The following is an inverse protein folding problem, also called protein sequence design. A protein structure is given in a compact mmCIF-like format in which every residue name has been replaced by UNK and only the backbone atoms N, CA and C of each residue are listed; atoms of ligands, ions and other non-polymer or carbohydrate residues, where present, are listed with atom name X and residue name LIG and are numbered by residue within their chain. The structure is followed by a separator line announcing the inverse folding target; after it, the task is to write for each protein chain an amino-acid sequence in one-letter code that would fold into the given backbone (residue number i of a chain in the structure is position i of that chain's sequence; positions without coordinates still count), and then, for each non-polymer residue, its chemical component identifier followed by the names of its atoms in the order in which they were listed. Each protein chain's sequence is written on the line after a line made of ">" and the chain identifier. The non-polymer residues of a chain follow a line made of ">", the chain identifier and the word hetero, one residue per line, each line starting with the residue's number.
data_IF_494363298506
#
_entry.id   IF_494363298506
#
_cell.length_a   1.000
_cell.length_b   1.000
_cell.length_c   1.000
_cell.angle_alpha   90.00
_cell.angle_beta   90.00
_cell.angle_gamma   90.00
#
_symmetry.space_group_name_H-M   'P 1'
#
loop_
_entity.id
_entity.type
_entity.pdbx_description
1 polymer ?
#
# COMPACT_ATOMS: atom_id res chain seq x y z
N UNK A 1 16.37 -21.15 -16.22
CA UNK A 1 16.83 -20.01 -15.79
C UNK A 1 16.12 -18.49 -16.26
N UNK A 2 15.56 -17.91 -15.71
CA UNK A 2 14.91 -17.03 -15.79
C UNK A 2 16.06 -15.56 -15.99
N UNK A 3 16.56 -15.67 -17.28
CA UNK A 3 17.57 -14.08 -17.15
C UNK A 3 16.93 -12.87 -16.16
N UNK A 4 18.36 -12.40 -15.89
CA UNK A 4 18.34 -10.89 -15.13
C UNK A 4 17.34 -9.74 -15.90
N UNK A 5 17.54 -9.55 -16.72
CA UNK A 5 16.51 -8.16 -17.63
C UNK A 5 15.14 -8.84 -17.36
N UNK A 6 14.13 -9.79 -18.00
CA UNK A 6 13.10 -10.48 -17.73
C UNK A 6 12.79 -10.09 -15.98
N UNK A 7 13.37 -10.55 -15.09
CA UNK A 7 13.43 -9.80 -13.50
C UNK A 7 13.17 -8.59 -13.53
N UNK A 8 14.27 -8.13 -13.65
CA UNK A 8 14.15 -6.36 -13.55
C UNK A 8 12.75 -6.04 -14.37
N UNK A 9 12.12 -6.58 -15.30
CA UNK A 9 11.26 -5.94 -16.15
C UNK A 9 9.78 -6.75 -15.10
N UNK A 10 10.28 -7.55 -14.33
CA UNK A 10 9.05 -8.09 -13.91
C UNK A 10 8.61 -7.65 -12.22
N UNK A 11 9.45 -7.15 -12.04
CA UNK A 11 9.83 -6.01 -10.71
C UNK A 11 9.27 -3.95 -10.65
N UNK A 12 9.94 -3.84 -12.17
CA UNK A 12 9.07 -2.62 -12.42
C UNK A 12 7.30 -2.23 -12.92
N UNK A 13 7.08 -3.99 -13.28
CA UNK A 13 5.78 -4.31 -13.64
C UNK A 13 4.84 -4.11 -12.28
N UNK A 14 5.17 -5.03 -11.38
CA UNK A 14 4.81 -5.09 -10.05
C UNK A 14 4.52 -3.41 -9.28
N UNK A 15 5.92 -2.92 -9.73
CA UNK A 15 5.87 -1.46 -8.70
C UNK A 15 4.90 -0.33 -9.57
N UNK A 16 5.29 -0.06 -11.05
CA UNK A 16 3.68 0.49 -11.91
C UNK A 16 2.45 0.38 -11.05
N UNK A 17 2.14 -0.97 -10.70
CA UNK A 17 0.60 -1.41 -10.30
C UNK A 17 0.48 -1.15 -9.01
N UNK A 18 1.75 -1.20 -8.09
CA UNK A 18 1.41 -0.81 -6.93
C UNK A 18 1.56 1.19 -6.86
N UNK A 19 2.02 1.64 -7.59
CA UNK A 19 2.00 3.07 -7.59
C UNK A 19 0.86 3.65 -8.35
N UNK A 20 -0.24 2.67 -9.27
CA UNK A 20 -1.32 2.64 -9.57
C UNK A 20 -1.99 2.52 -8.49
N UNK A 21 -2.16 1.82 -7.49
CA UNK A 21 -2.90 1.73 -6.65
C UNK A 21 -2.70 2.81 -5.50
N UNK A 22 -1.43 3.28 -5.28
CA UNK A 22 -1.21 4.34 -4.71
C UNK A 22 -2.04 5.60 -4.78
N UNK A 23 -2.26 5.96 -6.37
CA UNK A 23 -2.04 6.78 -6.76
C UNK A 23 -3.93 6.68 -7.07
N UNK A 24 -4.67 5.89 -6.97
CA UNK A 24 -6.05 6.06 -6.85
C UNK A 24 -6.46 5.20 -5.37
N UNK A 25 -5.64 5.45 -4.04
CA UNK A 25 -5.85 5.12 -2.86
C UNK A 25 -7.46 5.72 -2.41
N UNK A 26 -7.93 6.43 -3.05
CA UNK A 26 -9.19 6.86 -2.50
C UNK A 26 -10.72 5.45 -3.11
N UNK A 27 -10.38 5.12 -4.24
CA UNK A 27 -11.06 4.87 -4.92
C UNK A 27 -10.16 3.58 -5.86
N UNK A 28 -9.63 2.45 -5.05
CA UNK A 28 -9.18 1.33 -5.62
C UNK A 28 -9.88 0.79 -6.69
N UNK A 29 -9.11 0.16 -7.70
CA UNK A 29 -9.91 -0.47 -9.03
C UNK A 29 -9.84 -1.89 -8.41
N UNK A 30 -10.71 -2.96 -9.38
CA UNK A 30 -10.82 -3.67 -9.64
C UNK A 30 -10.78 -4.55 -8.26
N UNK A 31 -9.51 -5.82 -8.08
CA UNK A 31 -9.79 -6.67 -6.95
C UNK A 31 -8.90 -5.93 -6.07
N UNK A 32 -8.10 -4.55 -6.29
CA UNK A 32 -7.48 -3.81 -4.56
C UNK A 32 -8.71 -3.33 -3.74
N UNK A 33 -7.49 -3.50 -2.50
CA UNK A 33 -7.66 -2.85 -1.52
C UNK A 33 -7.21 -1.68 -0.48
N UNK A 34 -7.80 -0.92 0.29
CA UNK A 34 -6.97 0.00 1.29
C UNK A 34 -7.52 -0.55 2.55
N UNK A 35 -6.40 -1.09 3.22
CA UNK A 35 -6.90 -0.94 5.10
C UNK A 35 -5.94 -0.38 6.26
N UNK A 36 -7.16 0.54 7.24
CA UNK A 36 -6.00 0.71 8.00
C UNK A 36 -6.04 -0.22 9.46
N UNK A 37 -5.50 -0.49 9.95
CA UNK A 37 -5.04 -1.01 11.23
C UNK A 37 -6.14 -0.28 12.19
N UNK A 38 -6.87 -0.90 13.62
CA UNK A 38 -7.00 -0.39 14.52
C UNK A 38 -6.69 0.69 15.26
N UNK A 39 -5.27 0.40 15.40
CA UNK A 39 -4.47 1.63 15.78
C UNK A 39 -4.43 3.44 14.93
N UNK A 40 -4.38 2.87 13.41
CA UNK A 40 -4.60 4.13 12.67
C UNK A 40 -5.87 4.61 12.78
N UNK A 41 -6.82 3.76 12.76
CA UNK A 41 -8.11 4.10 13.07
C UNK A 41 -8.35 5.07 14.22
N UNK A 42 -7.98 4.43 15.01
CA UNK A 42 -7.73 5.42 16.30
C UNK A 42 -7.19 6.75 16.17
N UNK A 43 -6.13 6.83 15.84
CA UNK A 43 -5.41 7.82 15.40
C UNK A 43 -6.44 9.06 14.88
N UNK A 44 -7.02 8.74 13.72
CA UNK A 44 -7.78 9.17 13.45
C UNK A 44 -8.67 9.88 13.86
N UNK A 45 -9.27 9.06 14.49
CA UNK A 45 -11.02 9.27 15.52
C UNK A 45 -12.12 9.21 14.41
N UNK A 46 -12.84 10.64 14.86
CA UNK A 46 -14.15 10.55 14.36
C UNK A 46 -14.20 11.34 12.96
N UNK A 47 -14.30 10.71 11.56
CA UNK A 47 -13.98 11.61 10.36
C UNK A 47 -15.24 12.41 9.93
N UNK A 48 -16.42 12.44 10.40
CA UNK A 48 -17.68 13.22 10.65
C UNK A 48 -16.92 15.10 11.02
N UNK A 49 -15.78 14.75 11.86
CA UNK A 49 -15.08 15.51 12.36
C UNK A 49 -14.15 16.51 11.24
N UNK A 50 -14.38 17.78 10.91
CA UNK A 50 -13.49 18.35 10.79
C UNK A 50 -11.36 18.13 10.53
N UNK A 51 -11.76 17.28 12.06
CA UNK A 51 -10.08 17.54 12.88
C UNK A 51 -9.44 15.78 12.24
N UNK A 52 -10.57 14.79 12.06
CA UNK A 52 -10.79 13.54 11.83
C UNK A 52 -10.74 13.33 10.21
N UNK A 53 -11.89 14.08 9.77
CA UNK A 53 -11.61 14.07 7.98
C UNK A 53 -10.12 14.70 7.65
N UNK A 54 -9.43 15.51 8.09
CA UNK A 54 -8.04 16.07 8.15
C UNK A 54 -7.09 15.11 8.02
N UNK A 55 -7.05 14.68 9.21
CA UNK A 55 -6.42 13.58 9.61
C UNK A 55 -6.29 12.46 8.54
N UNK A 56 -7.19 11.67 8.43
CA UNK A 56 -7.55 10.94 7.22
C UNK A 56 -7.14 11.13 5.81
N UNK A 57 -7.50 12.46 5.22
CA UNK A 57 -7.23 12.75 3.95
C UNK A 57 -5.67 13.10 4.15
N UNK A 58 -4.72 13.59 4.90
CA UNK A 58 -3.18 14.18 5.05
C UNK A 58 -2.44 12.53 4.95
N UNK A 59 -3.16 11.70 5.86
CA UNK A 59 -2.49 10.31 6.01
C UNK A 59 -2.64 9.53 4.53
N UNK A 60 -3.86 9.59 3.82
CA UNK A 60 -3.68 8.77 2.65
C UNK A 60 -3.41 10.12 1.45
N UNK A 61 -2.61 10.90 1.63
CA UNK A 61 -1.92 11.42 0.69
C UNK A 61 -0.63 11.68 1.03
N UNK A 62 -0.03 11.65 1.68
CA UNK A 62 0.85 10.83 2.26
C UNK A 62 1.56 9.91 1.85
N UNK A 63 0.70 8.64 2.02
CA UNK A 63 0.45 7.24 1.48
C UNK A 63 0.94 7.60 -0.27
N UNK A 64 0.06 8.03 -0.74
CA UNK A 64 -0.32 8.47 -1.84
C UNK A 64 0.99 9.19 -2.79
N UNK A 65 1.30 10.00 -2.02
CA UNK A 65 2.54 11.07 -2.38
C UNK A 65 4.02 10.26 -2.22
N UNK A 66 4.19 9.35 -1.15
CA UNK A 66 5.26 8.75 -0.55
C UNK A 66 6.25 8.26 -2.47
N UNK A 67 7.14 8.35 -2.23
CA UNK A 67 8.64 8.15 -3.50
C UNK A 67 9.97 7.77 -2.48
N UNK A 68 10.03 8.24 -1.23
CA UNK A 68 10.95 7.36 -0.57
C UNK A 68 11.54 6.07 -0.09
N UNK A 69 11.27 5.24 -1.30
CA UNK A 69 11.64 3.68 -1.05
C UNK A 69 12.92 3.49 -0.69
N UNK A 70 13.19 1.96 -0.37
CA UNK A 70 14.77 1.85 0.03
C UNK A 70 14.55 1.03 -1.14
N UNK A 71 15.87 0.95 -1.18
CA UNK A 71 16.45 -0.23 -2.05
C UNK A 71 16.30 -1.82 -2.26
N UNK A 72 15.86 -2.14 -0.96
CA UNK A 72 15.14 -3.38 -0.31
C UNK A 72 13.57 -3.53 -0.98
N UNK A 73 12.63 -2.30 -1.08
CA UNK A 73 11.33 -2.48 -1.71
C UNK A 73 11.62 -1.79 -3.38
N UNK A 74 12.15 -2.46 -4.42
CA UNK A 74 12.62 -2.26 -5.39
C UNK A 74 10.66 -2.43 -5.91
N UNK A 75 9.85 -2.47 -5.35
CA UNK A 75 8.71 -3.35 -6.29
C UNK A 75 7.55 -2.10 -5.48
N UNK A 76 8.18 -1.25 -4.66
CA UNK A 76 7.41 0.02 -3.75
C UNK A 76 6.15 -0.19 -3.23
N UNK A 77 6.36 -1.88 -2.34
CA UNK A 77 5.43 -2.45 -1.88
C UNK A 77 5.29 -2.21 -0.53
N UNK A 78 6.38 -1.11 0.31
CA UNK A 78 6.57 -1.06 1.30
C UNK A 78 7.17 0.35 1.83
N UNK A 79 6.62 1.34 2.54
CA UNK A 79 7.03 2.81 2.84
C UNK A 79 6.76 3.22 4.41
N UNK A 80 8.04 3.31 5.04
CA UNK A 80 7.89 3.94 6.27
C UNK A 80 7.90 5.93 6.17
N UNK A 81 7.18 5.91 6.85
CA UNK A 81 7.05 7.69 7.15
C UNK A 81 6.55 8.34 8.43
N UNK A 82 6.14 9.30 8.79
CA UNK A 82 5.84 9.99 10.18
C UNK A 82 4.77 10.71 9.50
N UNK A 83 3.63 10.69 11.18
CA UNK A 83 2.54 11.23 11.34
C UNK A 83 2.18 11.36 12.80
N UNK A 84 1.57 12.02 12.81
CA UNK A 84 1.28 11.87 14.22
C UNK A 84 2.38 12.42 15.38
N UNK A 85 3.58 12.56 15.29
CA UNK A 85 4.75 12.37 16.05
C UNK A 85 5.30 11.05 15.76
N UNK A 86 4.95 9.77 15.09
CA UNK A 86 4.66 8.58 15.45
C UNK A 86 5.02 8.22 13.84
N UNK A 87 6.04 6.67 14.40
CA UNK A 87 6.45 6.23 12.67
C UNK A 87 5.30 5.39 12.43
N UNK A 88 4.80 5.53 11.08
CA UNK A 88 3.73 5.08 10.09
C UNK A 88 5.10 3.94 9.28
N UNK A 89 4.21 2.81 8.79
CA UNK A 89 4.01 1.86 7.52
C UNK A 89 3.17 1.92 6.77
N UNK A 90 3.29 1.60 5.62
CA UNK A 90 2.77 1.28 4.79
C UNK A 90 2.85 -0.20 4.14
N UNK A 91 2.47 -1.33 4.06
CA UNK A 91 3.09 -2.39 2.99
C UNK A 91 1.42 -2.89 1.94
N UNK A 92 2.18 -3.19 0.60
CA UNK A 92 0.97 -3.91 -0.22
C UNK A 92 1.33 -5.19 -0.13
N UNK A 93 0.31 -5.99 0.29
CA UNK A 93 0.39 -7.74 0.16
C UNK A 93 -0.29 -8.10 -1.40
N UNK A 94 0.66 -8.96 -1.73
CA UNK A 94 -0.57 -9.55 -2.99
C UNK A 94 -1.48 -11.30 -2.31
N UNK A 95 -2.29 -10.92 -3.06
CA UNK A 95 -3.55 -11.95 -2.84
C UNK A 95 -3.69 -12.53 -4.11
N UNK A 96 -4.46 -14.02 -3.87
CA UNK A 96 -4.94 -14.33 -4.81
C UNK A 96 -6.89 -13.53 -4.93
N UNK A 97 -7.48 -13.83 -5.92
CA UNK A 97 -8.87 -12.68 -5.64
C UNK A 97 -9.83 -12.94 -4.44
N UNK A 98 -9.43 -14.93 -3.48
CA UNK A 98 -10.12 -14.89 -2.59
C UNK A 98 -9.81 -14.31 -1.39
N UNK A 99 -8.31 -13.41 -1.44
CA UNK A 99 -7.51 -13.33 -0.50
C UNK A 99 -7.82 -14.20 0.87
N UNK A 100 -7.20 -15.45 0.25
CA UNK A 100 -6.68 -16.72 0.92
C UNK A 100 -5.48 -16.95 1.17
N UNK A 101 -4.95 -17.05 -0.26
CA UNK A 101 -3.75 -16.88 -0.54
C UNK A 101 -3.10 -16.01 -1.15
N UNK A 102 -1.63 -16.60 -1.07
CA UNK A 102 -0.47 -15.42 -1.76
C UNK A 102 -1.29 -15.54 -3.60
N UNK A 103 -1.54 -14.75 -4.26
CA UNK A 103 -1.27 -14.30 -5.51
C UNK A 103 0.08 -15.16 -6.78
N UNK A 104 -0.27 -15.77 -7.50
CA UNK A 104 0.07 -16.69 -8.24
C UNK A 104 1.35 -15.71 -9.33
N UNK A 105 0.65 -14.75 -9.37
CA UNK A 105 0.98 -13.84 -10.62
C UNK A 105 1.16 -12.24 -10.35
N UNK A 106 2.15 -11.72 -9.15
CA UNK A 106 1.70 -10.06 -9.09
C UNK A 106 1.66 -9.25 -10.00
N UNK A 107 2.67 -9.26 -11.39
CA UNK A 107 2.59 -8.50 -12.51
C UNK A 107 1.35 -8.74 -13.13
N UNK A 108 0.23 -9.40 -12.56
CA UNK A 108 -1.34 -9.68 -13.25
C UNK A 108 -2.10 -9.10 -12.29
N UNK A 109 -2.84 -8.33 -12.72
CA UNK A 109 -3.78 -7.13 -12.14
C UNK A 109 -5.23 -7.75 -12.17
N UNK A 110 -5.65 -9.07 -13.07
CA UNK A 110 -6.43 -10.23 -13.06
C UNK A 110 -6.54 -11.07 -12.37
N UNK A 111 -5.71 -11.64 -11.47
CA UNK A 111 -5.47 -12.82 -10.52
C UNK A 111 -4.72 -11.76 -9.46
N UNK A 112 -4.33 -10.65 -8.80
CA UNK A 112 -4.00 -10.28 -8.15
C UNK A 112 -4.89 -9.41 -7.42
N UNK A 113 -4.99 -9.62 -6.34
CA UNK A 113 -5.75 -8.59 -5.31
C UNK A 113 -4.42 -7.76 -4.34
N UNK A 114 -4.01 -6.45 -4.86
CA UNK A 114 -3.41 -5.47 -4.14
C UNK A 114 -4.16 -5.17 -2.53
N UNK A 115 -3.73 -5.79 -1.45
CA UNK A 115 -4.01 -5.33 -0.07
C UNK A 115 -2.85 -4.20 0.01
N UNK A 116 -3.13 -2.98 -0.15
CA UNK A 116 -2.39 -1.99 0.76
C UNK A 116 -2.72 -1.15 1.98
N UNK A 117 -2.16 -1.84 2.93
CA UNK A 117 -2.46 -1.98 4.63
C UNK A 117 -1.71 -0.71 5.29
N UNK A 118 -2.03 0.23 5.83
CA UNK A 118 -1.84 1.25 6.68
C UNK A 118 -1.86 1.19 8.38
N UNK A 119 -0.34 1.19 8.83
CA UNK A 119 -0.50 0.88 10.06
C UNK A 119 0.71 1.53 11.08
N UNK A 120 0.30 1.46 12.21
CA UNK A 120 1.77 2.11 12.84
C UNK A 120 3.09 1.24 13.39
N UNK A 121 4.26 1.71 12.86
CA UNK A 121 5.32 0.89 13.22
C UNK A 121 5.46 -0.44 14.09
N UNK A 122 4.86 0.00 15.66
CA UNK A 122 4.67 -1.43 16.25
C UNK A 122 3.69 -2.05 15.92
N UNK A 123 2.81 -2.16 15.38
CA UNK A 123 1.87 -2.93 14.52
C UNK A 123 2.42 -4.11 13.81
N UNK A 124 3.58 -3.92 13.03
CA UNK A 124 4.14 -4.59 12.29
C UNK A 124 5.29 -5.36 13.04
#
# INVERSE_FOLDING_TARGET
>A
MQNAPDRAAHIERIAALNDTLRANITKPTGLDRIVMTAGIAGGIGDVTTWSGWRKRAELLRTVRDFDAFSPDSPERDFGRFEWQEAVCYFKIDYYDPSLEWGSANPADPAVTARVLTIMWAYEY
#
